data_IF_399403206634
#
_entry.id   IF_399403206634
#
_cell.length_a   1.000
_cell.length_b   1.000
_cell.length_c   1.000
_cell.angle_alpha   90.00
_cell.angle_beta   90.00
_cell.angle_gamma   90.00
#
_symmetry.space_group_name_H-M   'P 1'
#
loop_
_entity.id
_entity.type
_entity.pdbx_description
1 polymer ?
#
# COMPACT_ATOMS: atom_id res chain seq x y z
N UNK A 1 -28.61 44.51 70.26
CA UNK A 1 -29.07 43.56 71.13
C UNK A 1 -28.19 42.34 70.33
N UNK A 2 -27.48 41.32 71.57
CA UNK A 2 -26.70 40.41 71.49
C UNK A 2 -26.78 39.57 70.59
N UNK A 3 -25.49 39.07 70.07
CA UNK A 3 -24.63 38.32 69.66
C UNK A 3 -24.53 37.61 68.81
N UNK A 4 -23.24 36.86 68.56
CA UNK A 4 -21.67 36.68 68.89
C UNK A 4 -21.04 35.77 67.78
N UNK A 5 -19.82 35.41 67.57
CA UNK A 5 -18.55 35.44 68.18
C UNK A 5 -17.45 35.56 67.67
N UNK A 6 -16.27 36.22 66.59
CA UNK A 6 -15.28 36.12 67.44
C UNK A 6 -14.12 36.73 66.12
N UNK A 7 -13.38 37.93 66.26
CA UNK A 7 -11.93 37.69 67.13
C UNK A 7 -11.03 36.46 66.00
N UNK A 8 -9.62 36.79 65.34
CA UNK A 8 -8.79 37.96 65.78
C UNK A 8 -7.44 37.45 64.31
N UNK A 9 -6.74 38.26 64.09
CA UNK A 9 -5.85 39.03 63.29
C UNK A 9 -4.67 37.45 63.44
N UNK A 10 -3.88 37.24 63.04
CA UNK A 10 -3.06 37.41 62.08
C UNK A 10 -1.76 37.11 61.08
N UNK A 11 -0.98 37.70 60.10
CA UNK A 11 0.58 37.03 59.59
C UNK A 11 0.69 36.24 58.16
N UNK A 12 0.93 37.25 57.14
CA UNK A 12 1.92 37.11 56.49
C UNK A 12 2.82 35.73 56.06
N UNK A 13 3.25 35.65 54.49
CA UNK A 13 4.10 34.90 53.77
C UNK A 13 3.95 33.47 53.79
N UNK A 14 3.80 33.58 52.68
CA UNK A 14 4.98 32.50 51.67
C UNK A 14 4.44 32.71 50.25
N UNK A 15 4.65 33.56 49.48
CA UNK A 15 4.81 32.67 47.58
C UNK A 15 5.79 32.49 47.36
N UNK A 16 5.58 30.72 46.88
CA UNK A 16 6.62 29.64 46.51
C UNK A 16 6.49 29.75 44.99
N UNK A 17 7.20 30.48 44.31
CA UNK A 17 7.11 29.74 42.55
C UNK A 17 7.44 28.45 42.59
N UNK A 18 6.82 27.72 42.16
CA UNK A 18 7.51 26.39 41.68
C UNK A 18 7.06 26.47 40.15
N UNK A 19 8.81 26.54 39.60
CA UNK A 19 8.81 26.45 38.04
C UNK A 19 8.99 24.83 37.42
N UNK A 20 7.27 24.59 37.10
CA UNK A 20 7.43 23.49 36.12
C UNK A 20 8.01 23.73 34.87
N UNK A 21 9.08 23.20 34.75
CA UNK A 21 10.33 22.72 33.33
C UNK A 21 9.82 21.88 32.68
N UNK A 22 8.42 22.43 31.74
CA UNK A 22 7.97 21.62 30.63
C UNK A 22 9.03 21.41 29.49
N UNK A 23 9.57 19.95 29.59
CA UNK A 23 10.43 19.50 28.77
C UNK A 23 9.74 18.70 27.79
N UNK A 24 9.27 19.24 26.85
CA UNK A 24 8.32 18.90 25.37
C UNK A 24 10.07 18.38 24.83
N UNK A 25 9.79 17.01 24.95
CA UNK A 25 10.57 16.43 23.77
C UNK A 25 9.78 16.22 22.71
N UNK A 26 10.09 16.94 22.31
CA UNK A 26 9.51 17.13 20.23
C UNK A 26 11.00 16.35 20.01
N UNK A 27 10.25 15.01 19.45
CA UNK A 27 10.97 13.86 18.81
C UNK A 27 11.03 14.67 17.41
N UNK A 28 12.49 15.19 17.05
CA UNK A 28 12.69 15.62 15.54
C UNK A 28 12.43 14.56 14.30
N UNK A 29 11.74 14.37 13.37
CA UNK A 29 11.90 13.60 12.54
C UNK A 29 12.55 14.59 11.54
N UNK A 30 13.89 14.36 11.11
CA UNK A 30 14.70 15.13 10.58
C UNK A 30 14.39 13.96 8.71
N UNK A 31 13.96 14.71 7.90
CA UNK A 31 13.79 14.52 6.47
C UNK A 31 15.36 14.38 6.33
N UNK A 32 15.89 13.71 5.63
CA UNK A 32 17.25 13.13 5.64
C UNK A 32 17.22 13.79 4.26
N UNK A 33 17.71 14.94 4.08
CA UNK A 33 18.28 16.03 2.89
C UNK A 33 19.58 16.82 3.30
N UNK A 34 20.33 15.75 2.22
CA UNK A 34 21.71 16.19 2.17
C UNK A 34 22.92 15.14 2.92
N UNK A 35 24.11 14.75 1.94
CA UNK A 35 24.30 13.49 2.66
C UNK A 35 24.23 12.07 1.90
N UNK A 36 25.47 11.94 1.19
CA UNK A 36 25.29 10.08 1.08
C UNK A 36 25.66 9.52 1.89
N UNK A 37 24.42 9.01 2.78
CA UNK A 37 24.44 8.00 3.92
C UNK A 37 25.39 6.79 3.41
N UNK A 38 26.50 7.03 4.18
CA UNK A 38 27.73 5.45 4.56
C UNK A 38 27.04 4.74 5.13
N UNK A 39 26.67 3.40 5.53
CA UNK A 39 26.01 2.63 6.48
C UNK A 39 28.07 2.14 6.96
N UNK A 40 28.27 2.51 8.91
CA UNK A 40 29.49 1.86 9.12
C UNK A 40 29.52 0.17 8.83
N UNK A 41 28.30 -0.58 8.49
CA UNK A 41 28.34 -1.81 9.10
C UNK A 41 28.83 -2.35 7.23
N UNK A 42 29.06 -1.49 6.61
CA UNK A 42 29.72 -1.61 5.11
C UNK A 42 31.32 -2.08 5.38
N UNK A 43 31.74 -1.48 6.13
CA UNK A 43 33.10 -1.38 6.61
C UNK A 43 33.43 -2.55 7.44
N UNK A 44 32.57 -3.35 8.13
CA UNK A 44 33.22 -4.14 8.75
C UNK A 44 33.73 -5.53 8.32
N UNK A 45 34.84 -6.67 8.25
CA UNK A 45 35.71 -7.17 7.60
C UNK A 45 35.34 -8.42 6.70
N UNK A 46 33.79 -9.01 7.47
CA UNK A 46 33.11 -10.11 7.04
C UNK A 46 32.44 -9.80 6.46
N UNK A 47 31.99 -8.42 5.65
CA UNK A 47 31.02 -7.70 5.01
C UNK A 47 31.77 -7.89 3.56
N UNK A 48 30.37 -8.51 2.84
CA UNK A 48 30.64 -8.89 1.08
C UNK A 48 29.26 -8.17 0.38
N UNK A 49 29.73 -7.77 -0.90
CA UNK A 49 28.38 -7.07 -1.82
C UNK A 49 28.39 -8.33 -2.80
N UNK A 50 26.85 -7.98 -3.55
CA UNK A 50 26.64 -8.39 -4.89
C UNK A 50 25.68 -7.89 -5.50
N UNK A 51 25.83 -7.20 -6.94
CA UNK A 51 24.93 -6.60 -7.23
C UNK A 51 23.26 -7.30 -7.69
N UNK A 52 22.46 -6.42 -8.24
CA UNK A 52 20.84 -7.47 -8.46
C UNK A 52 20.32 -6.11 -9.21
N UNK A 53 20.72 -6.58 -10.28
CA UNK A 53 20.29 -5.65 -11.72
C UNK A 53 19.35 -6.16 -13.03
N UNK A 54 18.77 -5.42 -13.58
CA UNK A 54 18.18 -5.72 -14.80
C UNK A 54 19.41 -5.95 -15.70
N UNK A 55 19.34 -6.49 -16.72
CA UNK A 55 20.20 -6.45 -17.87
C UNK A 55 19.87 -5.05 -18.60
N UNK A 56 20.45 -4.79 -19.32
CA UNK A 56 20.24 -3.05 -20.23
C UNK A 56 18.72 -3.61 -21.13
N UNK A 57 17.64 -3.08 -20.69
CA UNK A 57 16.48 -3.63 -21.03
C UNK A 57 15.49 -2.10 -21.37
N UNK A 58 15.00 -2.21 -22.64
CA UNK A 58 14.11 -1.53 -23.14
C UNK A 58 13.14 -1.18 -22.92
N UNK A 59 12.58 0.44 -22.07
CA UNK A 59 11.77 0.62 -21.38
C UNK A 59 10.40 1.04 -22.16
N UNK A 60 9.65 0.73 -21.57
CA UNK A 60 8.24 0.52 -22.40
C UNK A 60 7.99 1.97 -22.80
N UNK A 61 7.21 2.00 -23.99
CA UNK A 61 6.73 3.43 -24.68
C UNK A 61 5.65 3.84 -23.78
N UNK A 62 5.08 3.54 -22.63
CA UNK A 62 3.93 3.86 -21.91
C UNK A 62 4.57 4.85 -20.86
N UNK A 63 3.53 5.61 -20.09
CA UNK A 63 3.72 6.92 -19.33
C UNK A 63 3.94 6.21 -18.19
N UNK A 64 3.61 4.67 -17.77
CA UNK A 64 3.89 4.19 -16.39
C UNK A 64 4.07 2.57 -16.65
N UNK A 65 5.10 1.93 -16.28
CA UNK A 65 5.78 0.68 -16.70
C UNK A 65 6.03 0.03 -15.69
N UNK A 66 5.61 -1.28 -14.99
CA UNK A 66 6.75 -1.82 -13.99
C UNK A 66 6.83 -3.30 -14.52
N UNK A 67 8.57 -3.35 -14.47
CA UNK A 67 8.99 -4.37 -15.15
C UNK A 67 9.97 -5.30 -13.78
N UNK A 68 9.65 -7.03 -14.09
CA UNK A 68 10.00 -7.40 -13.07
C UNK A 68 11.01 -8.67 -13.54
N UNK A 69 12.13 -9.02 -12.99
CA UNK A 69 13.18 -10.10 -13.02
C UNK A 69 12.86 -10.61 -11.75
N UNK A 70 12.89 -12.04 -11.71
CA UNK A 70 13.44 -12.67 -10.64
C UNK A 70 15.16 -13.56 -10.92
N UNK A 71 15.59 -13.28 -10.07
CA UNK A 71 17.19 -14.37 -10.07
C UNK A 71 17.62 -15.24 -9.28
N UNK A 72 18.62 -16.46 -9.00
CA UNK A 72 19.15 -17.26 -8.19
C UNK A 72 19.87 -16.41 -7.67
N UNK A 73 20.14 -16.40 -6.01
CA UNK A 73 20.90 -16.17 -5.22
C UNK A 73 22.16 -16.20 -5.83
N UNK A 74 23.28 -15.26 -5.72
CA UNK A 74 24.34 -15.99 -6.49
C UNK A 74 25.57 -16.71 -5.33
N UNK A 75 24.82 -16.78 -4.40
CA UNK A 75 25.62 -17.28 -3.45
C UNK A 75 25.40 -18.95 -3.06
N UNK A 76 25.97 -19.60 -2.46
CA UNK A 76 26.19 -20.87 -1.96
C UNK A 76 24.61 -20.85 -1.15
N UNK A 77 23.26 -21.73 -1.11
CA UNK A 77 22.38 -21.59 -0.46
C UNK A 77 22.33 -22.80 1.04
N UNK A 78 23.75 -22.67 1.42
CA UNK A 78 24.15 -23.57 2.59
C UNK A 78 24.39 -22.82 3.64
N UNK A 79 24.39 -21.34 3.61
CA UNK A 79 24.55 -20.18 4.95
C UNK A 79 23.22 -19.61 4.72
N UNK A 80 22.76 -19.18 6.12
CA UNK A 80 22.10 -17.57 5.83
C UNK A 80 22.74 -16.64 6.00
N UNK A 81 22.13 -15.81 5.59
CA UNK A 81 23.17 -14.08 5.54
C UNK A 81 22.05 -13.41 6.27
N UNK A 82 22.81 -12.09 6.85
CA UNK A 82 21.96 -10.77 6.63
C UNK A 82 22.41 -9.71 6.04
N UNK A 83 21.48 -8.93 5.24
CA UNK A 83 21.69 -7.75 4.50
C UNK A 83 21.95 -6.60 5.34
N UNK A 84 22.64 -6.19 5.75
CA UNK A 84 22.90 -4.77 6.36
C UNK A 84 23.07 -3.69 5.76
N UNK A 85 23.05 -3.49 4.23
CA UNK A 85 23.05 -2.35 3.90
C UNK A 85 22.19 -2.95 2.17
N UNK A 86 21.54 -1.70 1.92
CA UNK A 86 21.25 -1.80 0.44
C UNK A 86 22.00 -0.65 -0.49
N UNK A 87 22.30 -0.60 -1.46
CA UNK A 87 22.89 0.49 -2.27
C UNK A 87 21.94 1.03 -3.79
N UNK A 88 21.06 1.56 -4.05
CA UNK A 88 20.87 1.59 -5.80
C UNK A 88 21.65 2.06 -6.77
N UNK A 89 21.19 1.64 -7.75
CA UNK A 89 22.50 1.30 -8.33
C UNK A 89 21.80 1.60 -9.85
N UNK A 90 21.10 3.04 -9.97
CA UNK A 90 20.67 4.19 -10.71
C UNK A 90 21.39 3.80 -12.25
N UNK A 91 21.15 3.36 -13.34
CA UNK A 91 21.28 3.91 -14.48
C UNK A 91 20.67 5.08 -15.81
N UNK A 92 19.54 5.13 -15.33
CA UNK A 92 18.64 6.47 -15.73
C UNK A 92 17.93 7.03 -14.30
N UNK A 93 18.23 8.21 -13.64
CA UNK A 93 17.40 8.72 -13.22
C UNK A 93 16.69 9.78 -13.44
N UNK A 94 16.15 10.08 -14.49
CA UNK A 94 15.10 10.73 -15.06
C UNK A 94 13.73 10.07 -15.45
N UNK A 95 14.01 8.25 -15.45
CA UNK A 95 13.30 7.50 -15.39
C UNK A 95 12.41 6.49 -14.70
N UNK A 96 13.59 6.42 -13.31
CA UNK A 96 13.30 4.83 -12.21
C UNK A 96 12.49 6.16 -11.57
N UNK A 97 11.30 5.63 -11.31
CA UNK A 97 10.77 6.44 -10.05
C UNK A 97 10.94 5.82 -8.95
N UNK A 98 10.63 4.26 -9.00
CA UNK A 98 11.06 3.78 -7.54
C UNK A 98 11.47 2.08 -7.97
N UNK A 99 12.20 1.02 -7.08
CA UNK A 99 12.66 0.03 -7.11
C UNK A 99 11.99 -0.84 -6.00
N UNK A 100 11.41 -2.09 -6.08
CA UNK A 100 11.30 -2.82 -4.84
C UNK A 100 12.22 -3.77 -5.22
N UNK A 101 12.57 -4.67 -4.10
CA UNK A 101 13.72 -5.56 -3.93
C UNK A 101 12.62 -7.20 -2.86
N UNK A 102 12.16 -8.20 -3.38
CA UNK A 102 11.78 -8.87 -3.41
C UNK A 102 12.55 -10.17 -2.88
N UNK A 103 12.15 -10.99 -1.86
CA UNK A 103 12.33 -12.61 -2.05
C UNK A 103 11.48 -13.39 -1.58
N UNK A 104 11.99 -14.55 -3.05
CA UNK A 104 10.98 -15.83 -3.38
C UNK A 104 11.72 -16.94 -2.40
N UNK A 105 11.08 -17.70 -1.25
CA UNK A 105 10.80 -18.95 -0.82
C UNK A 105 11.50 -19.99 -2.29
N UNK A 106 11.19 -21.53 -1.77
CA UNK A 106 10.93 -22.23 -2.59
C UNK A 106 9.39 -22.11 -3.02
N UNK A 107 8.72 -22.13 -4.29
CA UNK A 107 7.38 -22.42 -5.15
C UNK A 107 7.42 -23.39 -6.12
N UNK A 108 6.01 -23.02 -6.31
CA UNK A 108 5.78 -24.46 -7.21
C UNK A 108 5.43 -23.70 -8.72
N UNK A 109 6.09 -22.83 -8.93
CA UNK A 109 6.30 -22.01 -10.34
C UNK A 109 7.11 -23.60 -11.28
N UNK A 110 5.76 -23.50 -12.32
CA UNK A 110 6.58 -24.37 -13.47
C UNK A 110 8.09 -23.95 -13.81
N UNK A 111 8.65 -24.71 -15.13
CA UNK A 111 9.85 -24.46 -15.22
C UNK A 111 9.71 -23.54 -16.34
N UNK A 112 8.32 -23.10 -17.06
CA UNK A 112 8.24 -22.17 -17.91
C UNK A 112 8.16 -20.65 -17.21
N UNK A 113 7.50 -20.91 -16.44
CA UNK A 113 7.31 -19.68 -15.33
C UNK A 113 8.57 -19.37 -14.91
N UNK A 114 9.66 -20.33 -14.28
CA UNK A 114 10.83 -19.45 -13.69
C UNK A 114 11.69 -19.41 -14.99
N UNK A 115 11.83 -19.66 -16.06
CA UNK A 115 12.37 -19.31 -17.22
C UNK A 115 12.08 -17.79 -17.77
N UNK A 116 10.72 -17.41 -17.83
CA UNK A 116 10.07 -16.34 -17.99
C UNK A 116 10.33 -15.25 -17.24
N UNK A 117 10.25 -15.86 -15.59
CA UNK A 117 10.70 -14.55 -14.53
C UNK A 117 12.06 -14.62 -14.46
N UNK A 118 13.03 -14.82 -14.85
CA UNK A 118 14.78 -15.05 -15.45
C UNK A 118 14.61 -13.93 -16.20
N UNK A 119 13.80 -13.38 -17.16
CA UNK A 119 13.78 -12.30 -18.13
C UNK A 119 13.08 -10.88 -17.62
N UNK A 120 13.92 -9.53 -18.23
CA UNK A 120 12.68 -8.87 -17.87
C UNK A 120 11.37 -8.32 -18.49
N UNK A 121 10.48 -8.52 -17.98
CA UNK A 121 9.11 -8.42 -18.50
C UNK A 121 8.22 -7.59 -17.85
N UNK A 122 7.14 -7.76 -18.19
CA UNK A 122 6.13 -6.66 -17.21
C UNK A 122 5.58 -7.53 -16.20
N UNK A 123 5.40 -7.05 -14.62
CA UNK A 123 5.07 -7.96 -13.65
C UNK A 123 3.84 -8.12 -13.85
N UNK A 124 3.89 -9.26 -13.66
CA UNK A 124 1.83 -9.88 -12.97
C UNK A 124 1.99 -10.95 -11.90
N UNK A 125 0.93 -11.59 -11.95
CA UNK A 125 0.73 -11.98 -10.56
C UNK A 125 1.31 -13.02 -9.84
N UNK A 126 2.10 -14.09 -11.16
CA UNK A 126 3.51 -14.46 -10.96
C UNK A 126 4.69 -14.15 -9.73
N UNK A 127 5.05 -12.33 -10.40
CA UNK A 127 5.98 -11.69 -9.76
C UNK A 127 5.56 -11.42 -7.85
N UNK A 128 4.25 -11.21 -8.02
CA UNK A 128 3.27 -11.10 -6.76
C UNK A 128 3.28 -12.00 -5.97
N UNK A 129 3.65 -13.30 -5.87
CA UNK A 129 4.06 -14.59 -5.56
C UNK A 129 5.36 -14.85 -4.51
N UNK A 130 6.19 -13.27 -4.73
CA UNK A 130 7.58 -13.20 -3.96
C UNK A 130 7.01 -12.32 -2.89
N UNK A 131 6.65 -12.73 -1.85
CA UNK A 131 6.40 -11.94 -0.28
C UNK A 131 7.23 -11.26 0.36
N UNK A 132 8.29 -11.96 0.17
CA UNK A 132 9.57 -11.00 1.35
C UNK A 132 10.03 -10.09 0.82
N UNK A 133 9.24 -8.37 1.06
CA UNK A 133 9.39 -7.18 1.06
C UNK A 133 10.78 -7.32 1.69
N UNK A 134 12.03 -6.85 1.01
CA UNK A 134 13.56 -6.82 1.39
C UNK A 134 13.85 -5.49 1.65
N UNK A 135 13.89 -4.88 0.48
CA UNK A 135 13.98 -3.00 0.78
C UNK A 135 13.24 -2.29 -0.42
N UNK A 136 13.12 -1.04 -0.28
CA UNK A 136 12.59 -0.25 -1.52
C UNK A 136 13.41 0.73 -1.50
N UNK A 137 13.48 1.61 -2.51
CA UNK A 137 13.74 2.73 -2.84
C UNK A 137 13.03 3.48 -3.89
N UNK A 138 13.31 4.77 -3.75
CA UNK A 138 12.23 5.76 -4.68
C UNK A 138 13.15 7.02 -4.58
N UNK A 139 12.98 7.93 -5.68
CA UNK A 139 13.17 9.06 -5.84
C UNK A 139 13.54 9.88 -4.45
N UNK A 140 14.40 10.55 -4.24
CA UNK A 140 15.04 11.51 -2.94
C UNK A 140 15.31 10.43 -2.00
N UNK A 141 15.85 9.11 -2.15
CA UNK A 141 16.65 8.18 -0.80
C UNK A 141 17.99 8.53 -1.78
N UNK A 142 19.32 9.16 -1.28
CA UNK A 142 20.54 8.80 -1.41
C UNK A 142 21.17 8.05 -0.45
N UNK A 143 22.08 7.56 -1.26
CA UNK A 143 23.21 6.65 -0.66
C UNK A 143 23.05 5.59 -0.33
N UNK A 144 23.45 4.76 0.33
CA UNK A 144 23.03 3.40 1.03
C UNK A 144 21.65 3.49 2.30
N UNK A 145 20.88 2.74 1.77
CA UNK A 145 19.79 1.94 3.38
C UNK A 145 20.01 1.04 3.98
N UNK A 146 20.78 1.56 5.42
CA UNK A 146 21.10 1.04 6.36
C UNK A 146 20.30 0.44 7.10
N UNK A 147 20.06 -1.38 7.26
CA UNK A 147 19.63 -1.99 8.29
C UNK A 147 20.12 -1.77 9.75
N UNK A 148 19.02 -1.49 10.89
CA UNK A 148 19.42 -1.42 12.29
C UNK A 148 20.28 -2.07 12.85
N UNK A 149 21.62 -1.31 13.26
CA UNK A 149 22.44 -2.02 14.29
C UNK A 149 23.14 -3.53 14.37
N UNK A 150 21.70 -3.39 15.41
CA UNK A 150 21.17 -5.00 16.01
C UNK A 150 20.77 -6.28 14.95
N UNK A 151 20.26 -5.36 13.85
CA UNK A 151 19.28 -5.94 12.82
C UNK A 151 19.84 -6.20 11.13
N UNK A 152 19.28 -7.71 10.38
CA UNK A 152 19.46 -7.43 9.23
C UNK A 152 18.58 -8.49 8.36
N UNK A 153 18.44 -7.72 7.25
CA UNK A 153 17.28 -8.44 6.30
C UNK A 153 17.74 -10.13 5.84
N UNK A 154 16.75 -11.11 6.27
CA UNK A 154 17.69 -12.39 6.54
C UNK A 154 17.20 -13.00 5.23
N UNK A 155 18.18 -13.72 4.69
CA UNK A 155 18.14 -14.33 2.98
C UNK A 155 19.25 -15.76 3.27
N UNK A 156 18.90 -16.41 2.15
CA UNK A 156 19.99 -17.66 1.64
C UNK A 156 19.17 -19.20 2.30
N UNK A 157 20.29 -20.02 2.97
CA UNK A 157 19.20 -21.02 3.14
C UNK A 157 18.02 -21.26 3.87
N UNK A 158 17.17 -22.18 3.68
CA UNK A 158 15.58 -22.22 4.11
C UNK A 158 15.07 -21.04 4.48
N UNK A 159 15.00 -20.02 4.08
CA UNK A 159 14.61 -18.63 3.75
C UNK A 159 14.16 -18.36 2.44
N UNK A 160 14.99 -17.36 1.93
CA UNK A 160 15.12 -16.29 0.59
C UNK A 160 16.00 -17.04 -0.31
N UNK A 161 15.53 -17.77 -1.63
CA UNK A 161 16.57 -18.84 -2.38
C UNK A 161 16.33 -17.41 -3.47
N UNK A 162 15.58 -17.10 -4.24
CA UNK A 162 15.42 -16.10 -5.15
C UNK A 162 14.96 -14.78 -4.66
N UNK A 163 15.58 -13.89 -5.97
CA UNK A 163 15.15 -12.33 -5.91
C UNK A 163 14.63 -11.73 -6.71
N UNK A 164 13.35 -11.23 -6.37
CA UNK A 164 12.73 -10.33 -8.04
C UNK A 164 12.74 -9.11 -7.54
N UNK A 165 13.36 -8.51 -8.21
CA UNK A 165 13.62 -7.08 -8.79
C UNK A 165 12.40 -6.47 -9.49
N UNK A 166 11.56 -5.45 -8.88
CA UNK A 166 10.46 -4.48 -9.84
C UNK A 166 11.10 -3.10 -9.79
N UNK A 167 11.11 -2.78 -11.02
CA UNK A 167 11.64 -1.54 -11.44
C UNK A 167 10.33 -0.49 -12.02
N UNK A 168 9.56 0.37 -11.01
CA UNK A 168 8.55 1.26 -12.01
C UNK A 168 9.51 2.23 -13.01
N UNK A 169 9.18 2.74 -14.19
CA UNK A 169 9.56 3.59 -14.96
C UNK A 169 8.59 4.79 -15.19
N UNK A 170 8.71 5.75 -14.88
CA UNK A 170 7.79 7.08 -15.58
C UNK A 170 8.15 7.44 -16.65
N UNK A 171 7.93 7.31 -17.98
CA UNK A 171 8.22 7.89 -19.06
C UNK A 171 7.45 8.43 -19.73
N UNK A 172 7.12 9.50 -18.78
CA UNK A 172 6.00 10.79 -18.73
C UNK A 172 5.97 11.47 -20.28
N UNK A 173 6.89 11.05 -21.15
CA UNK A 173 7.19 11.66 -22.49
C UNK A 173 6.76 10.07 -23.47
N UNK A 174 6.28 9.14 -22.89
CA UNK A 174 6.02 8.04 -24.23
C UNK A 174 7.17 7.77 -25.01
N UNK A 175 8.59 8.39 -24.43
CA UNK A 175 9.96 8.57 -25.41
C UNK A 175 10.26 6.52 -26.15
N UNK A 176 10.66 6.54 -27.00
CA UNK A 176 10.87 5.29 -27.40
C UNK A 176 12.66 5.06 -27.83
N UNK A 177 12.70 3.94 -27.62
CA UNK A 177 14.31 3.51 -27.87
C UNK A 177 15.18 4.09 -26.22
N UNK A 178 14.75 4.13 -25.72
CA UNK A 178 15.61 4.41 -24.32
C UNK A 178 15.77 2.99 -23.38
N UNK A 179 17.12 2.56 -22.29
CA UNK A 179 16.85 1.92 -22.23
C UNK A 179 17.49 2.19 -20.72
N UNK A 180 17.11 1.50 -19.78
CA UNK A 180 17.67 0.74 -18.71
C UNK A 180 18.67 -0.05 -17.58
N UNK A 181 19.49 0.46 -16.98
CA UNK A 181 19.92 -1.31 -16.18
C UNK A 181 20.28 -1.03 -14.62
N UNK A 182 18.96 -0.46 -14.04
CA UNK A 182 19.01 0.04 -12.79
C UNK A 182 18.85 -1.25 -11.84
N UNK A 183 19.35 -1.50 -10.69
CA UNK A 183 18.90 -2.24 -9.37
C UNK A 183 19.39 -2.00 -8.42
N UNK A 184 19.68 -2.87 -7.39
CA UNK A 184 20.34 -2.84 -5.95
C UNK A 184 21.45 -3.07 -6.12
N UNK A 185 22.72 -2.80 -4.98
CA UNK A 185 23.62 -3.87 -4.65
C UNK A 185 23.41 -4.03 -3.08
N UNK A 186 23.59 -5.54 -2.85
CA UNK A 186 22.79 -5.74 -1.35
C UNK A 186 24.57 -6.28 -0.80
N UNK A 187 24.24 -5.26 0.58
CA UNK A 187 25.83 -5.75 1.37
C UNK A 187 25.04 -6.35 2.93
N UNK A 188 26.20 -7.77 2.99
CA UNK A 188 25.48 -8.57 3.42
C UNK A 188 26.82 -9.10 4.41
N UNK A 189 26.56 -10.35 5.27
CA UNK A 189 27.32 -10.95 6.42
C UNK A 189 27.30 -12.22 6.33
N UNK A 190 27.55 -13.12 6.71
CA UNK A 190 27.40 -14.70 7.46
C UNK A 190 26.95 -14.51 9.29
N UNK A 191 27.44 -13.43 9.48
CA UNK A 191 27.56 -13.03 11.20
C UNK A 191 25.93 -12.71 11.07
N UNK A 192 24.67 -13.15 11.38
CA UNK A 192 23.52 -12.79 11.83
C UNK A 192 23.15 -11.99 12.55
N UNK A 193 22.29 -10.74 13.02
CA UNK A 193 22.56 -10.13 14.10
C UNK A 193 21.40 -10.35 14.96
N UNK A 194 21.11 -9.41 16.17
CA UNK A 194 20.18 -10.43 17.08
C UNK A 194 18.57 -10.37 16.68
N UNK A 195 18.02 -9.49 15.40
CA UNK A 195 16.64 -9.30 15.08
C UNK A 195 16.70 -9.52 13.55
N UNK A 196 15.61 -10.23 12.65
CA UNK A 196 15.57 -9.93 11.38
C UNK A 196 14.74 -8.47 11.04
N UNK A 197 15.13 -7.84 9.57
CA UNK A 197 14.33 -6.93 9.38
C UNK A 197 13.03 -7.38 8.70
N UNK A 198 11.87 -6.62 8.52
CA UNK A 198 10.95 -6.97 7.02
C UNK A 198 10.79 -5.34 6.99
N UNK A 199 9.64 -5.34 5.76
CA UNK A 199 8.50 -3.99 5.53
C UNK A 199 7.52 -4.66 5.59
N UNK A 200 6.51 -3.10 5.94
CA UNK A 200 5.19 -3.49 5.71
C UNK A 200 4.96 -2.61 4.88
N UNK A 201 3.51 -2.46 4.24
CA UNK A 201 3.01 -1.32 3.54
C UNK A 201 1.80 -1.69 4.28
N UNK A 202 1.42 -0.30 4.49
CA UNK A 202 0.21 -0.01 5.43
C UNK A 202 -0.62 1.50 4.24
N UNK A 203 -1.97 1.63 4.36
CA UNK A 203 -2.83 2.29 3.79
C UNK A 203 -4.14 2.51 2.96
N UNK A 204 -4.53 2.93 2.10
CA UNK A 204 -5.88 2.62 1.85
C UNK A 204 -6.10 2.21 0.59
N UNK A 205 -6.72 1.52 0.11
CA UNK A 205 -7.30 1.11 -1.70
C UNK A 205 -8.87 2.02 -2.18
N UNK A 206 -9.39 2.13 -1.25
CA UNK A 206 -10.92 2.91 -1.63
C UNK A 206 -10.66 4.07 -1.56
N UNK A 207 -10.04 4.79 -2.81
CA UNK A 207 -9.19 6.59 -2.99
C UNK A 207 -10.52 6.91 -4.08
N UNK A 208 -11.64 7.96 -3.53
CA UNK A 208 -12.23 8.74 -4.09
C UNK A 208 -11.86 9.97 -3.56
N UNK A 209 -11.18 11.10 -4.73
CA UNK A 209 -11.04 12.32 -4.46
C UNK A 209 -11.35 13.26 -6.20
N UNK A 210 -12.53 13.82 -4.91
CA UNK A 210 -13.49 15.06 -6.40
C UNK A 210 -12.12 15.92 -6.95
N UNK A 211 -12.78 16.46 -7.82
CA UNK A 211 -11.91 17.20 -8.76
C UNK A 211 -12.16 18.38 -7.79
N UNK A 212 -10.97 19.56 -8.39
CA UNK A 212 -11.22 20.89 -7.38
C UNK A 212 -11.30 21.45 -5.78
N UNK A 213 -10.23 20.56 -5.27
CA UNK A 213 -10.48 20.20 -3.78
C UNK A 213 -8.78 20.83 -3.97
N UNK A 214 -8.66 22.22 -3.26
CA UNK A 214 -7.73 22.41 -2.57
C UNK A 214 -6.96 21.97 -1.26
N UNK A 215 -7.63 21.02 -0.62
CA UNK A 215 -7.39 20.12 0.60
C UNK A 215 -7.97 18.98 0.65
N UNK A 216 -7.82 17.48 0.34
CA UNK A 216 -9.22 16.41 0.51
C UNK A 216 -8.09 15.50 1.10
N UNK A 217 -8.57 15.00 2.43
CA UNK A 217 -7.90 13.96 3.13
C UNK A 217 -8.25 13.00 3.06
N UNK A 218 -7.68 11.52 2.64
CA UNK A 218 -7.90 10.19 2.87
C UNK A 218 -6.98 9.26 4.07
N UNK A 219 -8.22 8.63 4.58
CA UNK A 219 -7.13 7.89 6.03
C UNK A 219 -7.19 6.40 5.24
N UNK A 220 -6.24 5.88 5.79
CA UNK A 220 -6.36 4.22 6.04
C UNK A 220 -5.03 3.52 6.84
N UNK A 221 -4.92 2.45 6.69
CA UNK A 221 -3.77 2.07 7.36
C UNK A 221 -3.88 0.75 8.18
N UNK A 222 -3.19 0.52 9.15
CA UNK A 222 -3.67 -0.82 9.82
C UNK A 222 -4.15 -0.83 10.98
N UNK A 223 -5.63 -1.40 11.32
CA UNK A 223 -6.16 -0.93 12.43
C UNK A 223 -5.61 -1.94 14.04
N UNK A 224 -5.96 -1.32 15.29
CA UNK A 224 -5.76 -2.37 16.20
C UNK A 224 -6.04 -3.59 16.58
N UNK A 225 -7.51 -3.86 15.56
CA UNK A 225 -7.89 -5.55 15.08
C UNK A 225 -6.66 -6.25 14.82
N UNK A 226 -6.39 -6.14 13.95
CA UNK A 226 -5.29 -6.34 12.79
C UNK A 226 -4.05 -6.44 13.62
N UNK A 227 -3.35 -5.47 14.14
CA UNK A 227 -1.88 -5.30 14.88
C UNK A 227 -2.24 -6.34 16.13
N UNK A 228 -3.15 -6.88 16.76
CA UNK A 228 -3.63 -7.52 17.79
C UNK A 228 -3.63 -8.89 17.01
N UNK A 229 -4.24 -9.52 15.98
CA UNK A 229 -3.60 -10.76 15.07
C UNK A 229 -2.53 -11.26 14.92
N UNK A 230 -1.88 -10.03 14.35
CA UNK A 230 -0.55 -9.91 13.49
C UNK A 230 0.87 -9.98 14.78
N UNK A 231 0.01 -9.45 15.50
CA UNK A 231 1.20 -9.39 17.09
C UNK A 231 1.11 -9.89 17.70
N UNK A 232 2.44 -10.71 17.96
CA UNK A 232 2.41 -11.52 19.67
C UNK A 232 3.40 -10.71 20.24
N UNK A 233 3.85 -9.63 20.24
CA UNK A 233 5.24 -8.77 21.14
C UNK A 233 5.36 -7.71 20.43
N UNK A 234 5.98 -6.63 20.78
CA UNK A 234 6.11 -5.68 20.21
C UNK A 234 7.04 -5.48 19.34
N UNK A 235 6.90 -4.40 18.06
CA UNK A 235 8.07 -4.07 16.96
C UNK A 235 8.23 -2.71 17.11
N UNK A 236 9.48 -2.92 15.91
CA UNK A 236 10.12 -1.11 16.93
C UNK A 236 10.50 -0.64 14.66
N UNK A 237 9.59 0.25 14.68
CA UNK A 237 9.59 0.71 13.55
C UNK A 237 10.62 1.64 13.46
N UNK A 238 11.83 1.46 12.23
CA UNK A 238 13.15 2.27 12.00
C UNK A 238 12.87 3.64 10.70
N UNK A 239 12.29 2.80 9.85
CA UNK A 239 11.76 4.42 8.46
C UNK A 239 10.48 4.06 8.18
N UNK A 240 9.38 5.26 7.51
CA UNK A 240 8.83 5.35 7.24
C UNK A 240 8.60 6.09 5.60
N UNK A 241 8.52 5.76 5.13
CA UNK A 241 8.33 6.41 3.73
C UNK A 241 6.93 6.80 2.70
N UNK A 242 6.19 7.49 2.59
CA UNK A 242 4.96 8.26 2.50
C UNK A 242 4.94 7.94 1.03
N UNK A 243 4.00 7.47 0.56
CA UNK A 243 3.94 7.03 -0.90
C UNK A 243 2.20 7.52 -1.78
N UNK A 244 2.33 8.42 -2.40
CA UNK A 244 1.43 8.89 -3.32
C UNK A 244 1.39 9.44 -5.17
N UNK A 245 0.88 9.71 -5.81
CA UNK A 245 1.09 10.33 -7.33
C UNK A 245 0.86 11.60 -7.34
N UNK A 246 0.77 12.67 -8.12
CA UNK A 246 0.87 13.74 -8.48
C UNK A 246 -0.19 13.91 -7.93
N UNK A 247 -1.31 14.49 -7.18
CA UNK A 247 -1.48 15.22 -6.63
C UNK A 247 -1.48 15.18 -4.90
N UNK A 248 -1.14 13.83 -4.41
CA UNK A 248 -0.53 14.39 -3.35
C UNK A 248 0.39 15.55 -2.60
N UNK A 249 -0.57 16.24 -1.41
CA UNK A 249 -0.02 17.30 -1.32
C UNK A 249 0.86 17.53 0.33
N UNK A 250 0.11 16.65 1.17
CA UNK A 250 1.14 16.47 2.47
C UNK A 250 0.56 14.92 3.08
N UNK A 251 1.22 14.73 4.04
CA UNK A 251 0.96 13.36 4.54
C UNK A 251 1.14 13.37 6.24
N UNK A 252 0.17 12.37 6.89
CA UNK A 252 0.41 12.08 8.31
C UNK A 252 0.20 10.57 8.94
N UNK A 253 1.65 10.29 9.32
CA UNK A 253 1.34 8.86 10.16
C UNK A 253 1.45 9.02 11.33
N UNK A 254 0.64 8.69 11.82
CA UNK A 254 0.24 8.25 13.42
C UNK A 254 0.52 6.79 14.05
N UNK A 255 0.81 6.83 15.43
CA UNK A 255 0.96 5.77 16.37
C UNK A 255 -0.27 6.00 17.61
N UNK A 256 -1.55 5.26 16.97
CA UNK A 256 -2.74 5.71 17.87
C UNK A 256 -3.02 4.31 18.97
N UNK A 257 -3.39 4.53 19.90
CA UNK A 257 -2.92 3.64 21.27
C UNK A 257 -4.28 4.23 22.37
N UNK A 258 -5.11 3.11 22.17
CA UNK A 258 -6.68 3.24 23.07
C UNK A 258 -7.97 4.27 22.92
N UNK A 259 -7.39 4.50 21.32
CA UNK A 259 -8.37 5.92 20.22
C UNK A 259 -7.35 7.13 20.91
N UNK A 260 -6.24 6.68 21.23
CA UNK A 260 -5.78 8.53 21.40
C UNK A 260 -3.95 8.17 20.61
N UNK A 261 -3.75 9.43 19.95
CA UNK A 261 -2.58 9.52 18.96
C UNK A 261 -1.12 9.71 20.57
N UNK A 262 -0.76 8.51 20.45
CA UNK A 262 0.67 8.57 20.81
C UNK A 262 1.69 9.31 20.33
N UNK A 263 1.88 9.28 19.30
CA UNK A 263 2.84 9.75 18.41
C UNK A 263 2.72 9.66 16.80
N UNK A 264 2.93 11.08 16.54
CA UNK A 264 3.20 11.64 14.65
C UNK A 264 4.71 10.70 15.05
N UNK A 265 4.58 9.82 13.84
CA UNK A 265 5.87 9.27 12.96
C UNK A 265 6.06 9.90 12.42
N UNK A 266 5.56 9.97 11.14
CA UNK A 266 5.79 11.37 9.77
C UNK A 266 4.70 12.00 9.49
N UNK A 267 4.87 13.70 9.37
CA UNK A 267 4.68 14.66 9.21
C UNK A 267 5.12 15.33 7.86
N UNK A 268 4.73 15.21 7.25
CA UNK A 268 4.71 15.62 5.64
C UNK A 268 3.90 16.81 5.25
N UNK A 269 4.06 17.88 5.86
CA UNK A 269 3.59 19.45 5.62
C UNK A 269 3.56 19.67 4.23
N UNK A 270 4.48 19.32 3.32
CA UNK A 270 4.38 19.85 1.71
C UNK A 270 4.83 17.90 0.98
N UNK A 271 4.26 17.77 0.09
CA UNK A 271 4.67 16.40 -0.76
C UNK A 271 5.10 17.11 -2.68
N UNK A 272 5.81 16.30 -2.67
CA UNK A 272 6.49 16.46 -4.25
C UNK A 272 6.35 15.49 -4.34
N UNK A 273 5.64 14.41 -5.65
CA UNK A 273 6.05 12.72 -6.22
C UNK A 273 7.54 12.99 -6.71
N UNK A 274 8.45 14.32 -7.31
CA UNK A 274 9.47 13.41 -7.93
C UNK A 274 10.34 13.86 -6.64
N UNK A 275 10.19 13.98 -5.17
CA UNK A 275 10.82 14.39 -4.41
C UNK A 275 10.42 13.73 -3.22
N UNK A 276 9.56 12.73 -2.99
CA UNK A 276 9.02 12.06 -1.47
C UNK A 276 10.04 11.99 -0.84
N UNK A 277 9.47 12.52 0.58
CA UNK A 277 10.32 12.37 1.56
C UNK A 277 11.04 11.46 2.54
N UNK A 278 11.59 10.60 2.44
CA UNK A 278 12.19 9.35 3.03
C UNK A 278 12.58 9.77 5.10
N UNK A 279 11.78 9.21 5.63
CA UNK A 279 11.97 9.53 6.87
C UNK A 279 12.95 8.35 7.63
N UNK A 280 14.29 8.19 8.09
CA UNK A 280 14.63 7.58 8.88
C UNK A 280 14.61 7.62 10.82
N UNK A 281 14.07 7.10 11.49
CA UNK A 281 13.54 7.16 12.46
C UNK A 281 15.22 7.07 13.70
N UNK A 282 15.59 8.22 13.90
CA UNK A 282 16.45 8.29 15.17
C UNK A 282 16.00 7.32 16.11
N UNK A 283 15.36 7.25 16.69
CA UNK A 283 15.05 6.15 18.01
C UNK A 283 13.46 5.72 17.24
N UNK A 284 13.99 3.99 17.74
CA UNK A 284 13.45 3.05 16.70
C UNK A 284 11.54 3.52 17.13
N UNK A 285 10.68 3.49 16.81
CA UNK A 285 9.20 3.76 17.30
C UNK A 285 8.92 2.16 17.25
N UNK A 286 8.46 2.04 18.98
CA UNK A 286 7.68 0.99 19.36
C UNK A 286 6.20 0.76 19.28
N UNK A 287 5.87 -0.26 18.69
CA UNK A 287 4.31 -0.62 18.20
C UNK A 287 3.52 -1.78 18.96
N UNK A 288 2.47 -1.48 19.52
CA UNK A 288 2.50 -2.90 20.55
C UNK A 288 1.04 -3.74 19.71
N UNK A 289 0.85 -4.93 20.07
CA UNK A 289 -0.56 -5.34 19.52
C UNK A 289 -1.40 -4.04 20.14
N UNK A 290 -2.63 -4.05 19.31
CA UNK A 290 -3.52 -3.65 20.01
C UNK A 290 -3.30 -1.95 19.46
N UNK A 291 -2.26 -1.55 18.81
CA UNK A 291 -1.95 -0.03 18.35
C UNK A 291 -2.59 -0.02 17.15
N UNK A 292 -3.46 1.51 16.53
CA UNK A 292 -3.20 1.44 15.39
C UNK A 292 -2.39 2.57 14.51
N UNK A 293 -1.71 2.08 13.77
CA UNK A 293 -1.03 2.79 12.30
C UNK A 293 -1.97 3.51 11.49
N UNK A 294 -2.13 4.72 11.84
CA UNK A 294 -3.10 5.70 11.16
C UNK A 294 -2.19 6.10 9.94
N UNK A 295 -2.33 6.52 8.61
CA UNK A 295 -1.93 7.23 7.44
C UNK A 295 -2.93 7.99 6.90
N UNK A 296 -2.80 9.20 7.26
CA UNK A 296 -3.75 10.50 6.51
C UNK A 296 -2.72 11.19 5.28
N UNK A 297 -3.22 10.67 4.05
CA UNK A 297 -3.00 11.44 2.63
C UNK A 297 -3.58 12.70 2.64
N UNK A 298 -3.05 13.88 2.12
CA UNK A 298 -3.23 14.74 2.26
C UNK A 298 -3.42 15.76 0.15
N UNK A 299 -4.68 15.60 -0.62
CA UNK A 299 -4.88 15.72 -1.55
C UNK A 299 -4.97 17.00 -2.26
N UNK A 300 -4.57 17.68 -3.10
CA UNK A 300 -4.95 18.74 -3.87
C UNK A 300 -5.04 18.25 -5.60
N UNK A 301 -6.50 18.88 -5.50
CA UNK A 301 -7.29 18.82 -7.13
C UNK A 301 -7.44 19.79 -7.87
N UNK A 302 -7.07 21.26 -7.21
CA UNK A 302 -7.29 22.73 -7.61
C UNK A 302 -6.27 23.29 -8.12
N UNK A 303 -4.93 22.95 -7.67
CA UNK A 303 -4.14 24.07 -7.91
C UNK A 303 -2.90 23.31 -8.45
N UNK A 304 -2.99 24.51 -9.68
CA UNK A 304 -1.69 24.01 -10.61
C UNK A 304 -1.75 22.66 -11.36
N UNK A 305 -0.51 22.29 -11.45
CA UNK A 305 0.04 20.74 -11.98
C UNK A 305 -1.10 19.81 -11.84
N UNK A 306 -1.45 19.97 -10.23
CA UNK A 306 -2.48 19.09 -9.52
C UNK A 306 -3.60 19.18 -9.71
N UNK A 307 -3.98 20.27 -10.91
CA UNK A 307 -5.45 20.25 -10.97
C UNK A 307 -6.32 19.03 -12.06
N UNK A 308 -7.21 18.89 -10.96
CA UNK A 308 -8.09 17.50 -11.97
C UNK A 308 -9.66 17.79 -12.80
N UNK A 309 -10.15 17.63 -13.66
CA UNK A 309 -11.51 17.88 -14.01
C UNK A 309 -11.99 16.98 -13.88
N UNK A 310 -12.13 15.81 -13.47
CA UNK A 310 -12.65 14.54 -12.80
C UNK A 310 -12.11 13.71 -11.56
N UNK A 311 -13.29 12.82 -10.79
CA UNK A 311 -12.46 12.27 -10.06
C UNK A 311 -11.37 11.30 -10.03
N UNK A 312 -10.68 11.07 -9.14
CA UNK A 312 -9.48 10.98 -9.27
C UNK A 312 -9.91 9.18 -8.21
N UNK A 313 -9.41 7.95 -8.72
CA UNK A 313 -9.69 6.90 -8.08
C UNK A 313 -8.23 6.08 -7.12
N UNK A 314 -8.23 5.02 -6.69
CA UNK A 314 -6.96 4.28 -6.96
C UNK A 314 -6.36 3.69 -7.96
N UNK A 315 -4.73 3.29 -8.17
CA UNK A 315 -4.76 3.03 -9.04
C UNK A 315 -3.12 2.85 -9.65
N UNK A 316 -2.93 1.89 -9.82
CA UNK A 316 -1.14 1.95 -10.40
C UNK A 316 -0.76 2.83 -11.22
N UNK A 317 -1.51 3.28 -12.02
CA UNK A 317 -0.64 4.31 -12.85
C UNK A 317 -0.78 5.51 -12.41
N UNK A 318 -0.27 6.79 -12.64
CA UNK A 318 -0.04 8.36 -12.13
C UNK A 318 -1.16 8.67 -12.67
N UNK A 319 -1.99 8.41 -13.13
CA UNK A 319 -3.62 9.14 -13.76
C UNK A 319 -4.99 8.70 -12.68
N UNK A 320 -4.56 7.63 -11.72
CA UNK A 320 -4.91 6.48 -10.83
C UNK A 320 -3.82 7.32 -9.18
N UNK A 321 -4.49 7.45 -7.97
CA UNK A 321 -3.49 7.78 -6.57
C UNK A 321 -3.22 6.26 -6.23
N UNK A 322 -2.20 6.87 -5.24
CA UNK A 322 -2.18 5.67 -4.01
C UNK A 322 -2.17 7.01 -2.91
N UNK A 323 -2.32 5.73 -1.37
CA UNK A 323 -1.73 6.29 -0.40
C UNK A 323 -1.47 5.65 0.68
N UNK A 324 0.17 5.00 0.42
CA UNK A 324 0.58 4.04 1.23
C UNK A 324 1.73 4.48 2.27
N UNK A 325 2.15 4.09 3.23
CA UNK A 325 3.53 4.24 3.97
C UNK A 325 4.15 2.83 3.94
N UNK A 326 5.51 3.00 3.42
CA UNK A 326 5.78 2.14 3.27
C UNK A 326 7.35 1.76 4.92
N UNK A 327 7.40 0.82 5.25
CA UNK A 327 7.61 0.84 7.04
C UNK A 327 8.71 -0.10 7.44
N UNK A 328 10.01 -0.03 7.53
CA UNK A 328 10.89 -0.96 8.12
C UNK A 328 10.92 -1.17 9.74
N UNK A 329 10.54 -2.33 9.91
CA UNK A 329 10.45 -2.76 11.29
C UNK A 329 11.29 -3.79 11.73
N UNK A 330 11.75 -4.09 13.19
CA UNK A 330 11.95 -5.70 13.56
C UNK A 330 11.67 -5.68 14.84
N UNK A 331 11.35 -6.47 15.75
CA UNK A 331 11.59 -7.79 14.65
C UNK A 331 11.09 -8.76 13.84
N UNK A 332 10.91 -8.89 12.96
CA UNK A 332 10.41 -9.57 11.45
C UNK A 332 9.23 -10.68 12.27
N UNK A 333 7.49 -9.89 11.76
CA UNK A 333 6.72 -11.00 11.53
C UNK A 333 6.67 -11.92 10.11
N UNK A 334 6.27 -13.14 10.83
CA UNK A 334 6.25 -13.74 9.51
C UNK A 334 5.55 -13.65 8.69
N UNK A 335 5.10 -13.27 7.57
CA UNK A 335 3.95 -13.30 6.45
C UNK A 335 3.06 -11.69 6.90
N UNK A 336 3.58 -10.77 7.85
CA UNK A 336 2.81 -9.55 8.31
C UNK A 336 3.80 -8.25 7.24
N UNK A 337 3.73 -8.43 5.94
CA UNK A 337 4.21 -7.29 4.48
C UNK A 337 3.43 -6.57 4.26
N UNK A 338 1.72 -6.62 4.59
CA UNK A 338 0.44 -6.01 3.92
C UNK A 338 -0.18 -5.77 5.13
N UNK A 339 -0.58 -4.58 5.21
CA UNK A 339 -1.81 -4.55 6.34
C UNK A 339 -2.51 -3.32 5.78
N UNK A 340 -3.15 -3.39 5.17
CA UNK A 340 -4.23 -2.19 3.66
C UNK A 340 -5.23 -2.27 4.73
N UNK A 341 -5.75 -1.38 4.19
CA UNK A 341 -7.25 -0.89 4.27
C UNK A 341 -8.20 -0.96 2.90
N UNK A 342 -9.76 -0.98 3.23
CA UNK A 342 -10.29 -0.67 1.79
C UNK A 342 -11.66 0.08 2.37
N UNK A 343 -11.75 1.48 2.43
CA UNK A 343 -12.92 2.19 3.35
C UNK A 343 -12.35 1.94 4.35
N UNK A 344 -13.67 1.65 5.39
CA UNK A 344 -13.33 1.05 6.69
C UNK A 344 -13.05 -0.17 6.90
N UNK A 345 -12.97 -1.46 6.21
CA UNK A 345 -12.59 -2.78 6.02
C UNK A 345 -11.12 -2.86 6.44
N UNK A 346 -10.18 -4.04 7.31
CA UNK A 346 -8.92 -4.13 7.37
C UNK A 346 -9.12 -5.81 6.50
N UNK A 347 -8.07 -5.33 5.32
CA UNK A 347 -7.25 -6.44 4.31
C UNK A 347 -5.88 -7.03 5.14
N UNK A 348 -6.61 -8.29 6.45
CA UNK A 348 -5.41 -8.21 7.49
C UNK A 348 -5.19 -9.43 7.19
N UNK A 349 -5.48 -9.93 6.71
CA UNK A 349 -5.14 -12.03 6.55
C UNK A 349 -3.94 -12.72 6.22
N UNK A 350 -3.53 -13.55 6.31
CA UNK A 350 -2.46 -14.16 5.49
C UNK A 350 -1.95 -14.60 3.73
N UNK A 351 -3.99 -15.04 3.93
CA UNK A 351 -4.60 -15.18 1.83
C UNK A 351 -4.47 -13.78 1.12
N UNK A 352 -4.52 -12.57 2.08
CA UNK A 352 -5.08 -11.67 1.39
C UNK A 352 -6.13 -11.21 0.35
N UNK A 353 -6.73 -12.13 1.09
CA UNK A 353 -8.67 -11.98 1.21
C UNK A 353 -9.06 -11.95 2.50
N UNK A 354 -9.44 -10.94 2.67
CA UNK A 354 -10.33 -10.29 3.71
C UNK A 354 -11.74 -9.94 3.45
N UNK A 355 -12.49 -10.35 3.92
CA UNK A 355 -13.76 -10.52 3.48
C UNK A 355 -14.02 -8.87 3.80
N UNK A 356 -14.97 -7.90 2.70
CA UNK A 356 -14.59 -6.20 3.00
C UNK A 356 -16.69 -6.26 3.65
N UNK A 357 -16.43 -6.19 4.95
CA UNK A 357 -17.54 -6.51 5.88
C UNK A 357 -18.41 -7.89 5.63
N UNK A 358 -19.40 -8.36 4.44
CA UNK A 358 -20.24 -9.65 4.51
C UNK A 358 -19.95 -9.76 3.06
N UNK A 359 -18.99 -8.55 2.33
CA UNK A 359 -18.37 -9.07 1.44
C UNK A 359 -17.17 -10.11 0.75
N UNK A 360 -17.15 -11.10 -0.34
CA UNK A 360 -16.27 -12.00 -0.60
C UNK A 360 -16.13 -11.84 -1.57
N UNK A 361 -15.38 -11.28 -2.46
CA UNK A 361 -15.15 -11.09 -3.87
C UNK A 361 -14.94 -12.48 -4.91
N UNK A 362 -13.83 -13.25 -4.31
CA UNK A 362 -13.58 -14.44 -5.35
C UNK A 362 -15.62 -15.63 -5.03
N UNK A 363 -15.81 -15.35 -3.94
CA UNK A 363 -16.88 -16.42 -4.23
C UNK A 363 -18.26 -15.35 -4.56
N UNK A 364 -18.59 -14.27 -4.97
CA UNK A 364 -19.57 -13.24 -5.64
C UNK A 364 -19.10 -13.46 -6.94
N UNK A 365 -17.94 -13.54 -7.25
CA UNK A 365 -17.47 -13.38 -8.63
C UNK A 365 -17.91 -14.70 -9.20
N UNK A 366 -17.43 -15.60 -8.48
CA UNK A 366 -17.90 -17.11 -9.11
C UNK A 366 -19.71 -17.00 -8.94
N UNK A 367 -20.17 -16.95 -8.10
CA UNK A 367 -21.68 -17.01 -8.27
C UNK A 367 -21.89 -16.37 -9.59
N UNK A 368 -21.31 -15.08 -10.29
CA UNK A 368 -22.03 -14.71 -10.87
C UNK A 368 -22.33 -15.47 -12.30
N UNK A 369 -20.64 -15.55 -12.37
CA UNK A 369 -20.16 -16.38 -13.44
C UNK A 369 -21.04 -17.68 -13.25
N UNK A 370 -21.00 -18.63 -12.33
CA UNK A 370 -22.12 -19.98 -12.28
C UNK A 370 -23.74 -19.87 -12.69
N UNK A 371 -24.52 -18.81 -12.40
CA UNK A 371 -25.50 -18.52 -12.33
C UNK A 371 -26.38 -17.29 -12.17
N UNK A 372 -25.63 -16.35 -11.77
CA UNK A 372 -26.24 -15.11 -11.60
C UNK A 372 -26.62 -14.05 -13.03
N UNK A 373 -25.57 -14.26 -13.52
CA UNK A 373 -25.67 -13.43 -15.11
C UNK A 373 -26.53 -14.62 -15.39
N UNK A 374 -26.36 -15.57 -15.95
CA UNK A 374 -27.32 -16.63 -16.84
C UNK A 374 -29.09 -16.05 -16.04
N UNK A 375 -29.45 -16.06 -14.94
CA UNK A 375 -30.14 -15.80 -14.60
C UNK A 375 -31.04 -14.23 -15.15
N UNK A 376 -30.17 -13.61 -14.78
CA UNK A 376 -30.78 -12.57 -15.50
C UNK A 376 -31.06 -12.15 -16.96
N UNK A 377 -29.78 -13.33 -17.36
CA UNK A 377 -29.36 -12.92 -19.36
C UNK A 377 -31.05 -13.71 -19.70
N UNK A 378 -31.50 -14.81 -18.82
CA UNK A 378 -32.66 -15.73 -19.50
C UNK A 378 -34.06 -15.01 -19.21
N UNK A 379 -34.19 -14.51 -18.00
CA UNK A 379 -35.03 -13.90 -17.48
C UNK A 379 -35.96 -12.41 -18.41
N UNK A 380 -34.46 -11.72 -18.58
CA UNK A 380 -35.13 -10.02 -19.05
C UNK A 380 -34.31 -9.94 -20.07
N UNK A 381 -33.72 -10.85 -21.09
CA UNK A 381 -33.46 -10.68 -22.18
C UNK A 381 -33.50 -12.50 -23.09
N UNK A 382 -33.60 -12.39 -24.39
CA UNK A 382 -33.21 -11.43 -25.23
C UNK A 382 -34.36 -10.84 -26.29
N UNK A 383 -34.71 -9.59 -26.93
CA UNK A 383 -35.64 -9.49 -27.96
C UNK A 383 -34.39 -9.43 -29.60
N UNK A 384 -34.55 -10.68 -29.83
CA UNK A 384 -34.55 -10.84 -31.43
C UNK A 384 -35.73 -10.40 -31.95
N UNK A 385 -35.46 -9.89 -32.69
CA UNK A 385 -36.42 -8.66 -33.66
C UNK A 385 -38.08 -8.72 -34.15
N UNK A 386 -38.50 -8.42 -32.54
CA UNK A 386 -40.47 -8.35 -32.43
C UNK A 386 -40.30 -6.83 -32.57
N UNK A 387 -40.83 -6.41 -33.55
CA UNK A 387 -41.49 -5.06 -33.97
C UNK A 387 -42.53 -4.09 -33.03
N UNK A 388 -42.52 -4.42 -31.76
CA UNK A 388 -43.31 -3.75 -30.65
C UNK A 388 -42.89 -4.15 -29.29
N UNK A 389 -42.46 -2.74 -28.95
CA UNK A 389 -41.83 -1.88 -27.50
C UNK A 389 -42.55 -2.46 -26.43
N UNK A 390 -44.37 -2.99 -26.33
CA UNK A 390 -44.69 -3.19 -25.28
C UNK A 390 -44.11 -5.07 -24.41
N UNK A 391 -43.45 -5.81 -25.32
CA UNK A 391 -43.42 -6.41 -25.32
C UNK A 391 -41.67 -6.87 -24.30
N UNK A 392 -41.04 -5.71 -24.51
CA UNK A 392 -39.67 -5.88 -23.86
C UNK A 392 -39.78 -5.33 -22.14
N UNK A 393 -40.73 -4.27 -21.97
CA UNK A 393 -41.05 -3.73 -21.14
C UNK A 393 -41.74 -4.88 -20.20
N UNK A 394 -43.05 -5.49 -20.42
CA UNK A 394 -43.18 -6.69 -20.09
C UNK A 394 -42.79 -7.73 -19.32
N UNK A 395 -41.81 -7.92 -19.61
CA UNK A 395 -40.63 -8.87 -19.12
C UNK A 395 -39.80 -8.38 -18.20
N UNK A 396 -39.17 -7.19 -18.72
CA UNK A 396 -38.26 -6.23 -17.40
C UNK A 396 -38.80 -6.35 -16.23
N UNK A 397 -39.87 -5.31 -16.35
CA UNK A 397 -41.05 -5.57 -15.24
C UNK A 397 -41.23 -6.53 -15.13
N UNK A 398 -41.38 -7.73 -14.91
CA UNK A 398 -41.80 -9.04 -14.71
C UNK A 398 -40.91 -9.61 -13.36
N UNK A 399 -41.69 -10.36 -12.41
CA UNK A 399 -41.27 -10.73 -10.99
C UNK A 399 -40.14 -11.42 -11.15
N UNK A 400 -39.76 -12.53 -12.05
CA UNK A 400 -38.69 -13.85 -12.06
C UNK A 400 -37.47 -12.45 -12.59
N UNK A 401 -37.59 -11.51 -13.61
CA UNK A 401 -36.86 -10.57 -13.76
C UNK A 401 -36.01 -9.70 -12.78
N UNK A 402 -36.92 -9.39 -11.59
CA UNK A 402 -37.11 -8.33 -10.48
C UNK A 402 -36.22 -9.23 -9.79
N UNK A 403 -36.74 -10.47 -9.20
CA UNK A 403 -36.01 -11.66 -8.76
C UNK A 403 -34.40 -12.10 -8.76
N UNK A 404 -33.76 -11.91 -9.89
CA UNK A 404 -33.01 -12.23 -10.87
C UNK A 404 -31.98 -10.47 -10.48
N UNK A 405 -32.51 -9.86 -10.67
CA UNK A 405 -31.66 -8.47 -10.58
C UNK A 405 -31.46 -8.52 -9.25
N UNK A 406 -32.40 -8.57 -8.35
CA UNK A 406 -32.74 -8.22 -6.67
C UNK A 406 -31.23 -8.99 -6.21
N UNK A 407 -31.36 -10.52 -6.77
CA UNK A 407 -29.92 -11.55 -6.26
C UNK A 407 -28.53 -10.89 -6.50
N UNK A 408 -28.31 -10.14 -7.56
CA UNK A 408 -27.32 -9.80 -7.85
C UNK A 408 -27.09 -7.95 -7.06
N UNK A 409 -27.88 -7.23 -7.30
CA UNK A 409 -28.05 -6.08 -6.71
C UNK A 409 -27.92 -5.73 -5.56
N UNK A 410 -29.25 -7.06 -5.00
CA UNK A 410 -29.24 -7.12 -3.13
C UNK A 410 -27.87 -7.09 -2.53
N UNK A 411 -26.66 -8.09 -3.33
CA UNK A 411 -25.46 -8.82 -3.07
C UNK A 411 -24.88 -7.99 -2.03
N UNK A 412 -24.01 -8.14 -1.09
CA UNK A 412 -23.47 -7.63 -0.22
C UNK A 412 -22.07 -6.56 -1.14
N UNK A 413 -21.31 -7.71 -1.69
CA UNK A 413 -20.79 -7.09 -3.04
C UNK A 413 -21.28 -5.72 -3.68
N UNK A 414 -22.36 -5.70 -3.97
CA UNK A 414 -23.14 -4.54 -5.08
C UNK A 414 -23.04 -3.22 -4.30
N UNK A 415 -23.08 -3.17 -2.62
CA UNK A 415 -23.43 -2.62 -1.91
C UNK A 415 -22.31 -1.56 -1.83
N UNK A 416 -23.22 -0.06 -1.23
CA UNK A 416 -22.10 1.27 -1.15
C UNK A 416 -20.95 1.07 -1.82
N UNK A 417 -19.40 1.50 -1.10
CA UNK A 417 -18.12 1.74 -1.56
C UNK A 417 -17.52 0.10 -2.20
N UNK A 418 -17.89 -0.93 -1.43
CA UNK A 418 -17.68 -1.97 -2.32
C UNK A 418 -18.47 -2.25 -3.66
N UNK A 419 -19.11 -2.07 -3.36
CA UNK A 419 -20.34 -2.23 -5.03
C UNK A 419 -19.75 -1.16 -5.86
N UNK A 420 -19.74 -0.06 -5.42
CA UNK A 420 -19.17 0.87 -6.56
C UNK A 420 -17.64 0.73 -7.15
N UNK A 421 -16.78 -0.16 -6.18
CA UNK A 421 -15.32 -0.44 -6.90
C UNK A 421 -15.50 -1.58 -7.56
N UNK A 422 -16.56 -2.72 -7.07
CA UNK A 422 -16.51 -4.15 -7.87
C UNK A 422 -17.42 -3.18 -9.20
N UNK A 423 -18.22 -2.40 -9.31
CA UNK A 423 -18.59 -2.28 -10.75
C UNK A 423 -17.39 -1.57 -11.87
N UNK A 424 -16.22 -0.88 -11.01
CA UNK A 424 -15.70 -0.25 -11.72
C UNK A 424 -14.11 -0.98 -12.30
N UNK A 425 -14.22 -1.68 -11.45
CA UNK A 425 -12.38 -2.97 -11.50
C UNK A 425 -12.58 -4.09 -11.59
N UNK A 426 -13.50 -4.81 -10.79
CA UNK A 426 -13.46 -6.23 -10.70
C UNK A 426 -14.61 -6.63 -11.92
N UNK A 427 -15.92 -6.30 -12.13
CA UNK A 427 -16.82 -6.34 -13.20
C UNK A 427 -16.81 -6.41 -14.72
N UNK A 428 -16.27 -5.21 -15.13
CA UNK A 428 -15.93 -5.03 -16.56
C UNK A 428 -14.81 -6.19 -17.20
N UNK A 429 -14.26 -7.43 -16.50
CA UNK A 429 -13.63 -8.14 -16.80
C UNK A 429 -14.43 -9.37 -17.25
N UNK A 430 -15.60 -9.31 -16.68
CA UNK A 430 -16.35 -10.86 -16.05
C UNK A 430 -17.57 -11.21 -17.89
N UNK A 431 -17.17 -11.78 -18.59
CA UNK A 431 -17.71 -12.28 -19.88
C UNK A 431 -18.71 -11.69 -20.24
N UNK A 432 -20.18 -12.17 -19.44
CA UNK A 432 -21.83 -11.46 -19.45
C UNK A 432 -21.64 -10.31 -18.34
N UNK A 433 -21.00 -9.88 -17.58
CA UNK A 433 -21.04 -8.26 -17.29
C UNK A 433 -21.67 -6.84 -18.11
N UNK A 434 -21.01 -6.63 -19.38
CA UNK A 434 -21.85 -6.28 -20.44
C UNK A 434 -23.09 -6.29 -20.67
N UNK A 435 -23.45 -6.78 -20.77
CA UNK A 435 -25.34 -7.42 -21.65
C UNK A 435 -26.16 -7.48 -20.08
N UNK A 436 -25.46 -8.00 -18.30
CA UNK A 436 -26.17 -8.11 -17.17
C UNK A 436 -26.27 -6.10 -16.99
N UNK A 437 -25.22 -5.27 -17.22
CA UNK A 437 -25.42 -4.01 -16.63
C UNK A 437 -26.36 -3.09 -17.92
N UNK A 438 -26.13 -3.56 -19.21
CA UNK A 438 -27.46 -2.92 -20.00
C UNK A 438 -28.65 -3.25 -19.40
N UNK A 439 -29.21 -4.82 -19.10
CA UNK A 439 -29.93 -4.95 -18.71
C UNK A 439 -30.63 -3.88 -17.40
N UNK A 440 -29.45 -3.91 -16.69
CA UNK A 440 -29.96 -2.96 -15.34
C UNK A 440 -30.04 -1.39 -15.48
N UNK A 441 -29.28 -0.84 -16.24
CA UNK A 441 -29.69 0.36 -16.89
C UNK A 441 -30.94 0.56 -17.34
N UNK A 442 -31.28 -0.97 -18.14
CA UNK A 442 -32.78 -0.71 -18.85
C UNK A 442 -33.94 -0.90 -17.68
N UNK A 443 -33.73 -1.83 -16.61
CA UNK A 443 -34.59 -2.07 -15.62
C UNK A 443 -34.92 -0.98 -14.82
N UNK A 444 -33.72 0.01 -14.09
CA UNK A 444 -33.85 1.05 -13.69
C UNK A 444 -34.50 2.36 -14.33
N UNK A 445 -34.80 2.04 -15.63
CA UNK A 445 -35.10 3.51 -16.40
C UNK A 445 -36.21 3.29 -16.85
N UNK A 446 -36.87 1.67 -16.75
CA UNK A 446 -38.14 1.44 -17.50
C UNK A 446 -38.87 0.69 -16.44
N UNK A 447 -38.56 0.12 -15.27
CA UNK A 447 -39.33 -0.66 -13.86
C UNK A 447 -38.76 0.18 -12.92
N UNK A 448 -38.71 1.69 -12.55
CA UNK A 448 -38.52 2.23 -11.03
C UNK A 448 -39.04 1.87 -9.79
N UNK A 449 -39.71 1.29 -9.74
CA UNK A 449 -40.20 0.30 -8.71
C UNK A 449 -40.02 -0.69 -8.19
N UNK A 450 -39.12 -1.41 -9.03
CA UNK A 450 -38.28 -2.52 -8.55
C UNK A 450 -36.90 -2.54 -8.28
#
# INVERSE_FOLDING_TARGET
MIGESSYFKFRTKLVTLAFAIIVSVTASVTAVTDGSQECEATKEQDVMYFDVKLPRTTVPGQVTSYVCQTQPIPMTSQHEYHAVAFEPLIDNRDLVHHMLLFGCGETHDTPMQQAQARTPHLCGASDNSCRFFLVQWSMGIEGQICSPPNAGVRFGLKSVSRLSLQIHWNNANSTQGISDSSGFRIYYTKRLRKYDVANLQIGQNDLEIPPGQGHYAQTGGCSGECTSQWLQQPIFLTRAHVHMHYIGDGSVLELVRDGHVVKEIVRDNSYEYTKPPAHVLDEPVKVLPGDELRLTCIFNTRDGEKQRNRTIYWGEGSDGEMCYAFITYYPKVKDFNQCIQFDNYDICTETGFAPLGECVYPGFLHAFEMGMASAILEQCGKVESSSNGDNLTGRLCSAACSDAIQEVTGHPCMQGRVGQNARRTLLPDLVDWAAVKEILDQAETHCPHQ
#
